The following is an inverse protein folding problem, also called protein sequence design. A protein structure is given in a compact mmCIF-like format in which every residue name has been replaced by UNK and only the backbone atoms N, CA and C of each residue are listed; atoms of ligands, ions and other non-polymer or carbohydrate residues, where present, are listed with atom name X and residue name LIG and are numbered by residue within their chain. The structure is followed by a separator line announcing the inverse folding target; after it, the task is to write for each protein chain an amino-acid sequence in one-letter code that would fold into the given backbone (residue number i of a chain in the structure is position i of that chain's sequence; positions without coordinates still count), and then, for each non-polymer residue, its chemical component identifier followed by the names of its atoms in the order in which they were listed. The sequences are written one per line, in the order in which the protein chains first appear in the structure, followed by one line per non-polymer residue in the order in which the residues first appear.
data_IF_025605355146
#
_entry.id   IF_025605355146
#
_cell.length_a   1.000
_cell.length_b   1.000
_cell.length_c   1.000
_cell.angle_alpha   90.00
_cell.angle_beta   90.00
_cell.angle_gamma   90.00
#
_symmetry.space_group_name_H-M   'P 1'
#
loop_
_entity.id
_entity.type
_entity.pdbx_description
1 polymer ?
#
# COMPACT_ATOMS: atom_id res chain seq x y z
N UNK A 1 18.62 2.86 6.35
CA UNK A 1 18.95 1.66 5.24
C UNK A 1 17.69 1.65 5.01
N UNK A 2 17.56 1.05 3.78
CA UNK A 2 16.54 0.70 2.74
C UNK A 2 16.30 -0.74 2.91
N UNK A 3 15.44 -1.81 3.09
CA UNK A 3 15.05 -3.09 3.15
C UNK A 3 13.64 -3.13 1.99
N UNK A 4 13.86 -4.30 1.40
CA UNK A 4 13.40 -4.36 0.23
C UNK A 4 11.44 -5.18 1.05
N UNK A 5 10.22 -5.03 0.89
CA UNK A 5 9.68 -5.27 1.62
C UNK A 5 8.49 -6.05 1.08
N UNK A 6 7.41 -6.53 1.39
CA UNK A 6 6.59 -7.55 0.34
C UNK A 6 5.17 -6.84 1.14
N UNK A 7 3.87 -7.01 0.24
CA UNK A 7 2.46 -6.91 0.92
C UNK A 7 2.53 -8.16 1.72
N UNK A 8 2.56 -8.41 3.53
CA UNK A 8 2.33 -9.26 4.04
C UNK A 8 0.57 -9.94 3.82
N UNK A 9 -0.11 -8.92 3.73
CA UNK A 9 -1.73 -8.57 3.83
C UNK A 9 -2.25 -7.59 4.00
N UNK A 10 -3.71 -7.17 3.98
CA UNK A 10 -4.76 -6.71 4.64
C UNK A 10 -5.42 -7.13 5.47
N UNK A 11 -6.03 -6.65 6.52
CA UNK A 11 -7.06 -7.24 7.38
C UNK A 11 -7.51 -5.65 8.14
N UNK A 12 -8.32 -5.83 8.77
CA UNK A 12 -9.35 -4.75 9.66
C UNK A 12 -8.53 -4.18 11.17
N UNK A 13 -8.56 -3.36 11.45
CA UNK A 13 -8.33 -3.29 12.68
C UNK A 13 -9.48 -3.65 13.54
N UNK A 14 -10.11 -4.33 14.68
CA UNK A 14 -11.35 -4.55 15.05
C UNK A 14 -11.64 -3.54 16.13
N UNK A 15 -10.67 -2.02 16.90
CA UNK A 15 -11.29 -1.59 17.48
C UNK A 15 -11.47 -0.42 16.69
N UNK A 16 -11.04 0.37 15.62
CA UNK A 16 -11.59 1.53 14.86
C UNK A 16 -12.10 1.20 13.27
N UNK A 17 -12.49 -0.40 12.97
CA UNK A 17 -12.89 -0.76 11.81
C UNK A 17 -12.03 0.04 10.58
N UNK A 18 -11.02 0.21 10.78
CA UNK A 18 -9.70 0.79 9.97
C UNK A 18 -8.92 -0.58 9.09
N UNK A 19 -8.76 -0.20 7.78
CA UNK A 19 -8.28 -1.43 7.39
C UNK A 19 -6.67 -1.12 7.07
N UNK A 20 -5.96 -2.37 7.88
CA UNK A 20 -4.67 -2.03 7.90
C UNK A 20 -3.62 -3.02 6.72
N UNK A 21 -2.67 -2.52 5.82
CA UNK A 21 -1.92 -3.21 5.31
C UNK A 21 -0.62 -3.58 5.89
N UNK A 22 -0.07 -4.14 5.57
CA UNK A 22 1.09 -4.95 6.59
C UNK A 22 1.84 -5.19 5.70
N UNK A 23 3.53 -3.91 5.88
CA UNK A 23 4.78 -4.90 5.14
C UNK A 23 5.22 -5.45 5.99
N UNK A 24 6.31 -6.40 5.16
CA UNK A 24 7.40 -7.22 5.85
C UNK A 24 8.79 -6.54 4.73
N UNK A 25 9.32 -6.42 5.48
CA UNK A 25 10.84 -6.85 5.25
C UNK A 25 11.20 -8.51 4.97
N UNK A 26 12.04 -8.26 3.48
CA UNK A 26 12.39 -9.33 3.01
C UNK A 26 13.49 -9.61 4.10
N UNK A 27 14.24 -9.32 4.55
CA UNK A 27 15.39 -9.49 5.11
C UNK A 27 15.48 -10.06 6.45
N UNK A 28 14.45 -8.95 6.98
CA UNK A 28 14.35 -9.19 8.56
C UNK A 28 13.17 -9.75 9.55
N UNK A 29 12.22 -10.04 8.62
CA UNK A 29 11.21 -10.43 9.08
C UNK A 29 10.23 -9.67 9.56
N UNK A 30 10.82 -8.45 9.88
CA UNK A 30 10.14 -7.51 10.40
C UNK A 30 8.86 -7.06 10.09
N UNK A 31 7.13 -6.94 10.69
CA UNK A 31 6.49 -6.48 9.82
C UNK A 31 6.26 -5.07 10.17
N UNK A 32 5.62 -3.97 9.70
CA UNK A 32 5.01 -2.45 9.89
C UNK A 32 3.71 -2.67 9.66
N UNK A 33 2.62 -2.24 10.47
CA UNK A 33 1.43 -2.28 10.04
C UNK A 33 1.33 -0.60 9.79
N UNK A 34 0.46 -0.48 8.18
CA UNK A 34 -0.22 0.59 8.50
C UNK A 34 -1.45 0.88 7.79
N UNK A 35 -1.94 1.81 8.83
CA UNK A 35 -3.90 2.04 8.53
C UNK A 35 -3.99 3.14 7.49
N UNK A 36 -5.04 2.27 6.48
CA UNK A 36 -4.76 3.37 5.67
C UNK A 36 -6.59 3.42 5.42
N UNK A 37 -7.18 4.10 4.29
CA UNK A 37 -8.43 4.18 4.32
C UNK A 37 -8.90 3.50 3.67
N UNK A 38 -10.32 2.94 3.34
CA UNK A 38 -11.08 1.94 2.89
C UNK A 38 -10.85 2.14 1.38
N UNK A 39 -11.10 3.10 0.34
CA UNK A 39 -10.80 3.12 -0.86
C UNK A 39 -9.68 2.93 -1.03
N UNK A 40 -8.46 3.13 -0.36
CA UNK A 40 -7.56 3.24 -0.72
C UNK A 40 -6.85 1.33 -0.45
N UNK A 41 -7.32 0.78 0.43
CA UNK A 41 -7.04 -0.37 0.72
C UNK A 41 -8.00 -1.22 -0.38
N UNK A 42 -8.84 -0.98 -1.40
CA UNK A 42 -9.87 -1.31 -1.86
C UNK A 42 -9.26 -1.04 -3.03
N UNK A 43 -8.39 0.49 -3.03
CA UNK A 43 -7.25 0.14 -4.82
C UNK A 43 -6.25 -0.47 -4.69
N UNK A 44 -5.85 -0.83 -3.72
CA UNK A 44 -4.44 -2.03 -3.44
C UNK A 44 -4.67 -3.41 -3.54
N UNK A 45 -6.18 -3.51 -2.72
CA UNK A 45 -6.32 -5.19 -3.31
C UNK A 45 -7.08 -5.29 -4.30
N UNK A 46 -7.79 -4.74 -5.47
CA UNK A 46 -8.08 -4.67 -6.78
C UNK A 46 -6.25 -5.15 -7.72
N UNK A 47 -5.42 -4.07 -7.84
CA UNK A 47 -4.32 -4.36 -7.84
C UNK A 47 -3.60 -5.62 -7.63
N UNK A 48 -3.32 -6.28 -6.43
CA UNK A 48 -3.19 -7.48 -6.19
C UNK A 48 -3.67 -8.35 -6.87
N UNK A 49 -5.02 -8.16 -7.35
CA UNK A 49 -5.73 -9.25 -7.32
C UNK A 49 -5.92 -9.26 -8.95
N UNK A 50 -5.41 -8.10 -9.54
CA UNK A 50 -5.17 -7.76 -10.81
C UNK A 50 -6.91 -7.76 -11.56
N UNK A 51 -7.52 -7.35 -10.94
CA UNK A 51 -9.02 -7.09 -11.46
C UNK A 51 -8.96 -5.56 -12.54
N UNK A 52 -9.67 -5.74 -13.67
CA UNK A 52 -9.56 -4.47 -14.53
C UNK A 52 -11.38 -4.20 -13.99
N UNK A 53 -10.68 -2.80 -14.31
CA UNK A 53 -12.10 -1.94 -14.59
C UNK A 53 -12.45 -1.57 -15.68
N UNK A 54 -13.92 -1.26 -16.51
CA UNK A 54 -14.17 -0.58 -17.85
C UNK A 54 -13.17 0.63 -17.86
N UNK A 55 -13.60 0.87 -16.90
CA UNK A 55 -12.83 2.51 -16.70
C UNK A 55 -11.87 2.62 -16.39
N UNK A 56 -10.97 3.73 -16.17
CA UNK A 56 -9.67 3.58 -15.12
C UNK A 56 -9.86 3.87 -14.11
N UNK A 57 -9.57 3.64 -13.02
CA UNK A 57 -9.58 4.33 -11.39
C UNK A 57 -8.71 5.33 -11.18
N UNK A 58 -8.62 6.28 -9.73
CA UNK A 58 -7.58 7.18 -9.45
C UNK A 58 -6.32 6.52 -10.02
N UNK A 59 -5.65 5.42 -9.04
CA UNK A 59 -4.18 5.06 -9.37
C UNK A 59 -4.34 4.21 -10.71
N UNK A 60 -5.05 4.01 -11.51
CA UNK A 60 -5.38 3.27 -12.81
C UNK A 60 -4.86 4.46 -13.80
N UNK A 61 -5.82 5.58 -14.10
CA UNK A 61 -5.51 6.77 -14.29
C UNK A 61 -4.07 7.31 -14.23
N UNK A 62 -3.24 7.32 -13.26
CA UNK A 62 -1.80 7.79 -12.84
C UNK A 62 -1.17 7.09 -13.47
N UNK A 63 -1.14 5.37 -13.66
CA UNK A 63 -0.35 4.42 -14.62
C UNK A 63 -0.66 4.86 -15.63
N UNK A 64 -1.25 5.01 -16.68
CA UNK A 64 -1.88 5.28 -17.71
C UNK A 64 -1.29 6.76 -17.93
N UNK A 65 -1.07 7.48 -16.99
CA UNK A 65 -0.84 9.49 -17.49
C UNK A 65 1.11 8.87 -17.67
N UNK A 66 1.15 7.75 -16.75
CA UNK A 66 2.64 7.68 -16.53
C UNK A 66 3.47 6.65 -17.76
N UNK A 67 2.85 6.15 -18.42
CA UNK A 67 3.13 5.20 -19.77
C UNK A 67 3.05 6.29 -20.59
N UNK A 68 1.75 7.24 -20.87
CA UNK A 68 1.50 8.12 -21.87
C UNK A 68 3.09 9.02 -21.82
N UNK A 69 3.94 9.59 -20.92
CA UNK A 69 4.68 10.24 -20.56
C UNK A 69 6.03 9.71 -20.41
N UNK A 70 6.27 8.49 -20.85
CA UNK A 70 7.26 7.93 -20.53
C UNK A 70 8.05 7.74 -19.45
N UNK A 71 7.62 7.53 -18.15
CA UNK A 71 7.56 7.91 -17.11
C UNK A 71 7.76 6.63 -16.32
N UNK A 72 9.10 6.11 -15.63
CA UNK A 72 8.38 4.80 -15.53
C UNK A 72 8.97 5.35 -13.00
N UNK A 73 8.02 4.58 -12.36
CA UNK A 73 8.30 4.29 -11.05
C UNK A 73 9.58 3.27 -10.80
N UNK A 74 10.80 3.76 -10.13
CA UNK A 74 12.02 3.09 -9.90
C UNK A 74 11.54 2.08 -8.60
N UNK A 75 11.02 2.97 -7.60
CA UNK A 75 10.70 2.29 -6.20
C UNK A 75 9.54 2.83 -5.26
N UNK A 76 9.32 2.69 -4.73
CA UNK A 76 8.70 3.71 -3.97
C UNK A 76 9.10 3.28 -2.03
N UNK A 77 9.11 4.21 -1.32
CA UNK A 77 9.94 3.89 -0.32
C UNK A 77 9.03 4.39 1.05
N UNK A 78 8.62 3.86 2.10
CA UNK A 78 8.35 3.76 3.54
C UNK A 78 9.13 4.55 4.34
N UNK A 79 9.96 5.82 4.34
CA UNK A 79 10.67 6.74 4.75
C UNK A 79 10.71 7.10 6.11
N UNK A 80 9.53 7.51 6.87
CA UNK A 80 9.70 7.78 8.12
C UNK A 80 8.09 7.56 9.34
N UNK A 81 8.32 7.96 9.86
CA UNK A 81 7.33 7.98 10.78
C UNK A 81 7.08 9.15 12.17
N UNK A 82 6.23 10.31 11.57
CA UNK A 82 6.12 10.84 12.74
C UNK A 82 4.47 11.39 13.27
N UNK A 83 4.57 11.37 14.37
CA UNK A 83 2.92 11.86 15.56
C UNK A 83 2.32 10.52 14.87
N UNK A 84 2.43 9.59 14.86
CA UNK A 84 1.55 8.14 14.50
C UNK A 84 1.19 8.69 12.64
N UNK A 85 2.01 9.29 11.75
CA UNK A 85 1.83 9.28 10.57
C UNK A 85 3.34 8.83 9.52
N UNK A 86 2.65 7.86 8.54
CA UNK A 86 3.90 7.46 7.91
C UNK A 86 4.23 8.51 6.49
N UNK A 87 5.10 8.41 6.00
CA UNK A 87 5.63 9.29 5.26
C UNK A 87 5.81 8.12 4.11
N UNK A 88 5.65 8.42 2.72
CA UNK A 88 6.50 8.18 1.54
C UNK A 88 6.31 8.63 0.67
N UNK A 89 7.71 7.69 -0.55
CA UNK A 89 7.87 8.87 -1.35
C UNK A 89 7.73 8.12 -2.73
N UNK A 90 7.56 8.36 -3.78
CA UNK A 90 7.48 7.81 -5.06
C UNK A 90 8.84 8.36 -5.95
N UNK A 91 9.84 7.21 -6.19
CA UNK A 91 10.66 7.74 -7.09
C UNK A 91 10.33 7.79 -8.61
N UNK A 92 10.55 8.52 -9.46
CA UNK A 92 10.32 8.53 -10.97
C UNK A 92 11.53 8.53 -11.51
N UNK A 93 11.38 7.71 -12.74
CA UNK A 93 12.67 7.96 -13.75
C UNK A 93 12.09 7.83 -14.88
N UNK A 94 12.23 9.50 -15.37
CA UNK A 94 12.21 9.93 -17.14
C UNK A 94 13.70 9.57 -17.66
N UNK A 95 13.12 10.44 -19.28
CA UNK A 95 14.70 10.41 -20.22
C UNK A 95 15.76 11.30 -19.81
N UNK A 96 14.90 12.33 -18.89
CA UNK A 96 15.41 13.40 -18.67
C UNK A 96 16.00 13.42 -17.22
N UNK A 97 15.54 12.78 -16.15
CA UNK A 97 15.78 12.99 -14.79
C UNK A 97 14.98 11.75 -14.05
N UNK A 98 15.89 12.14 -12.74
CA UNK A 98 15.39 10.98 -11.75
C UNK A 98 14.67 12.10 -10.83
N UNK A 99 13.20 12.32 -10.31
CA UNK A 99 12.71 12.65 -9.19
C UNK A 99 12.11 12.36 -7.97
N UNK A 100 12.08 12.69 -7.16
CA UNK A 100 10.62 12.11 -6.05
C UNK A 100 9.96 12.65 -5.71
N UNK A 101 8.82 12.11 -5.72
CA UNK A 101 7.66 13.23 -4.70
C UNK A 101 7.22 12.31 -3.33
N UNK A 102 6.71 12.98 -2.78
CA UNK A 102 6.30 13.08 -1.03
C UNK A 102 4.69 12.49 -1.60
N UNK A 103 4.29 11.08 -0.67
CA UNK A 103 3.00 10.40 -0.92
C UNK A 103 2.87 10.04 0.41
N UNK A 104 1.01 9.65 0.76
CA UNK A 104 0.84 9.06 1.47
C UNK A 104 1.32 7.54 1.04
N UNK A 105 1.57 6.49 2.39
CA UNK A 105 2.03 5.48 1.85
C UNK A 105 0.92 4.45 1.28
N UNK A 106 -0.63 4.59 1.59
CA UNK A 106 -1.26 3.87 0.58
C UNK A 106 -1.08 4.40 -0.77
N UNK A 107 -1.10 5.23 -1.52
CA UNK A 107 -0.87 5.69 -2.81
C UNK A 107 0.69 5.47 -3.11
N UNK A 108 1.30 5.14 -2.48
CA UNK A 108 2.44 5.00 -2.88
C UNK A 108 2.73 3.35 -3.17
N UNK A 109 2.22 2.84 -2.60
CA UNK A 109 1.69 0.90 -2.17
C UNK A 109 0.84 0.88 -3.57
N UNK A 110 -0.22 1.50 -3.62
CA UNK A 110 -1.21 1.73 -5.10
C UNK A 110 -1.05 2.10 -6.34
N UNK A 111 0.17 2.52 -6.17
CA UNK A 111 1.26 3.27 -7.41
C UNK A 111 2.35 2.08 -7.62
N UNK A 112 2.70 1.47 -6.85
CA UNK A 112 3.60 0.56 -6.74
C UNK A 112 3.63 -0.65 -7.75
N UNK A 113 2.41 -1.15 -7.01
CA UNK A 113 1.29 -2.60 -7.63
C UNK A 113 1.65 -2.10 -8.95
N UNK A 114 1.25 -0.77 -9.46
CA UNK A 114 0.72 -0.78 -11.12
C UNK A 114 1.70 -0.76 -12.06
N UNK A 115 3.23 -0.20 -11.60
CA UNK A 115 4.29 0.25 -12.55
C UNK A 115 4.89 -0.97 -11.83
N UNK A 116 4.78 -2.40 -10.98
CA UNK A 116 5.47 -3.22 -10.72
C UNK A 116 6.75 -3.02 -10.14
N UNK A 117 6.94 -1.67 -9.45
CA UNK A 117 8.06 -1.12 -8.63
C UNK A 117 8.18 -1.96 -7.27
N UNK A 118 9.45 -1.47 -6.77
CA UNK A 118 9.83 -2.53 -5.92
C UNK A 118 9.32 -1.56 -4.50
N UNK A 119 8.88 -2.01 -3.30
CA UNK A 119 8.48 -1.05 -2.11
C UNK A 119 9.82 -1.50 -0.97
N UNK A 120 10.00 -0.04 -0.62
CA UNK A 120 10.89 -0.48 0.27
C UNK A 120 10.67 0.22 1.81
N UNK A 121 11.37 -0.18 2.90
CA UNK A 121 10.74 -0.15 4.29
C UNK A 121 11.99 0.84 4.86
N UNK A 122 12.44 2.02 5.55
CA UNK A 122 13.48 2.85 5.82
C UNK A 122 13.28 1.89 7.24
N UNK A 123 15.10 1.65 7.76
CA UNK A 123 15.37 1.06 9.41
C UNK A 123 14.14 2.55 10.36
N UNK A 124 14.17 3.71 9.90
CA UNK A 124 13.53 4.16 11.14
C UNK A 124 11.75 4.32 11.33
N UNK A 125 11.23 3.43 10.04
CA UNK A 125 9.70 3.27 10.05
C UNK A 125 9.50 1.94 10.91
N UNK A 126 10.78 1.28 10.26
CA UNK A 126 10.77 -0.43 11.18
C UNK A 126 10.80 -0.17 12.64
N UNK A 127 12.28 0.59 13.55
CA UNK A 127 12.32 0.98 14.47
C UNK A 127 11.12 1.23 15.44
N UNK A 128 10.73 2.71 15.05
CA UNK A 128 9.54 3.22 15.40
C UNK A 128 8.57 2.37 15.78
N UNK A 129 8.03 1.92 14.20
CA UNK A 129 6.92 1.04 14.21
C UNK A 129 6.80 0.12 15.61
N UNK A 130 7.72 -0.23 15.58
CA UNK A 130 8.02 -1.80 16.77
C UNK A 130 7.85 -0.97 18.02
N UNK A 131 8.56 0.14 18.59
CA UNK A 131 8.54 1.08 19.71
C UNK A 131 7.01 1.06 19.90
N UNK A 132 6.22 1.65 18.71
CA UNK A 132 4.63 2.24 19.09
C UNK A 132 3.59 0.86 19.39
N UNK A 133 3.82 -0.05 18.92
CA UNK A 133 3.39 -1.44 19.17
C UNK A 133 3.62 -2.17 20.09
N UNK A 134 4.35 -2.11 20.85
CA UNK A 134 4.79 -2.75 22.56
C UNK A 134 4.60 -4.18 22.38
N UNK A 135 4.24 -4.74 20.99
CA UNK A 135 4.20 -6.37 20.75
C UNK A 135 3.78 -6.68 19.70
N UNK A 136 4.14 -7.88 19.29
CA UNK A 136 3.74 -7.97 17.76
C UNK A 136 2.10 -7.98 17.53
N UNK A 137 1.93 -7.16 16.20
CA UNK A 137 0.93 -7.54 15.87
C UNK A 137 0.34 -8.82 15.44
N UNK A 138 -0.50 -9.27 16.17
CA UNK A 138 -2.12 -10.04 15.79
C UNK A 138 -2.69 -9.62 14.83
N UNK A 139 -1.69 -10.38 13.81
CA UNK A 139 -1.97 -10.18 11.90
C UNK A 139 -3.33 -10.62 11.41
N UNK A 140 -4.33 -11.23 12.21
CA UNK A 140 -5.51 -11.75 11.70
C UNK A 140 -6.56 -11.51 12.70
N UNK A 141 -7.23 -10.46 12.63
CA UNK A 141 -8.53 -10.02 12.63
C UNK A 141 -9.54 -11.19 12.32
N UNK A 142 -9.93 -11.98 13.88
CA UNK A 142 -10.65 -12.97 13.31
C UNK A 142 -11.97 -12.28 14.19
N UNK A 143 -12.51 -11.43 13.98
CA UNK A 143 -13.89 -10.86 14.56
C UNK A 143 -14.56 -11.05 13.13
N UNK A 144 -16.00 -10.90 13.18
CA UNK A 144 -17.16 -11.04 12.29
C UNK A 144 -17.33 -10.04 11.19
N UNK A 145 -16.58 -8.67 11.53
CA UNK A 145 -16.13 -7.79 10.66
C UNK A 145 -15.14 -7.95 9.72
N UNK A 146 -13.83 -8.35 10.18
CA UNK A 146 -12.76 -8.63 9.96
C UNK A 146 -13.07 -9.91 8.92
N UNK A 147 -13.76 -10.74 8.42
CA UNK A 147 -14.01 -11.90 8.21
C UNK A 147 -14.84 -11.36 6.52
N UNK A 148 -16.03 -10.82 6.91
CA UNK A 148 -16.63 -9.98 6.06
C UNK A 148 -16.02 -8.74 4.82
N UNK A 149 -15.13 -8.26 5.64
CA UNK A 149 -13.90 -7.38 4.64
C UNK A 149 -13.18 -8.09 3.94
N UNK A 150 -12.47 -9.42 4.38
CA UNK A 150 -11.58 -10.39 3.71
C UNK A 150 -12.53 -10.86 2.87
N UNK A 151 -14.05 -11.13 2.50
CA UNK A 151 -14.75 -11.97 2.32
C UNK A 151 -14.94 -10.90 0.79
N UNK A 152 -15.11 -10.01 1.46
CA UNK A 152 -15.29 -8.91 0.17
C UNK A 152 -13.97 -8.48 -0.10
N UNK A 153 -13.13 -8.31 0.04
CA UNK A 153 -11.77 -7.95 -0.84
C UNK A 153 -11.81 -9.23 -1.66
N UNK A 154 -11.99 -11.06 -1.40
CA UNK A 154 -12.35 -12.07 -1.60
C UNK A 154 -12.73 -12.03 -3.17
N UNK A 155 -13.73 -11.23 -3.18
CA UNK A 155 -15.51 -11.27 -3.98
C UNK A 155 -15.56 -9.83 -4.67
N UNK A 156 -14.51 -8.82 -4.56
CA UNK A 156 -14.24 -7.53 -5.41
C UNK A 156 -14.81 -7.81 -7.00
N UNK A 157 -15.93 -7.28 -7.15
CA UNK A 157 -15.97 -7.35 -8.77
C UNK A 157 -16.00 -6.00 -9.15
N UNK A 158 -16.00 -5.92 -10.55
CA UNK A 158 -15.51 -4.97 -11.02
C UNK A 158 -17.03 -4.07 -11.33
N UNK A 159 -18.16 -4.69 -11.62
CA UNK A 159 -19.30 -3.92 -11.04
C UNK A 159 -19.74 -3.57 -9.88
N UNK A 160 -19.28 -3.54 -8.55
CA UNK A 160 -19.31 -3.23 -7.30
C UNK A 160 -19.37 -1.46 -7.60
N UNK A 161 -18.27 -1.23 -8.34
CA UNK A 161 -17.54 0.14 -8.77
C UNK A 161 -18.35 1.10 -9.15
N UNK A 162 -19.76 0.69 -9.74
CA UNK A 162 -20.74 1.40 -10.60
C UNK A 162 -20.28 1.51 -11.98
N UNK A 163 -21.00 1.59 -13.21
CA UNK A 163 -20.86 2.05 -14.17
C UNK A 163 -21.58 3.35 -14.44
N UNK A 164 -20.15 4.09 -14.41
CA UNK A 164 -20.35 5.14 -14.55
C UNK A 164 -20.32 5.74 -16.22
#
# INVERSE_FOLDING_TARGET
MLHRAIIAGLTMDSESNTPIIILKSEKTDQAVPIWIGLLEATSIASALKKVSFDRPMTHDLFKNLGDRLDIVVSKVEVCDIMDNTYFARIHFLSKDETFSIDARPSDAIAIALRFDAPIFLDDKVIEKSQMTMGGKPEVVDQSEDGKKWAEYLENLDPEDFGKV
#
